data_IF_530659330310
#
_entry.id   IF_530659330310
#
_cell.length_a   1.000
_cell.length_b   1.000
_cell.length_c   1.000
_cell.angle_alpha   90.00
_cell.angle_beta   90.00
_cell.angle_gamma   90.00
#
_symmetry.space_group_name_H-M   'P 1'
#
loop_
_entity.id
_entity.type
_entity.pdbx_description
1 polymer ?
#
# COMPACT_ATOMS: atom_id res chain seq x y z
N UNK A 1 38.60 -43.96 -15.37
CA UNK A 1 39.35 -42.77 -15.99
C UNK A 1 38.31 -42.26 -17.52
N UNK A 2 38.07 -41.00 -17.18
CA UNK A 2 37.66 -40.14 -17.02
C UNK A 2 36.23 -39.91 -16.73
N UNK A 3 35.83 -38.33 -16.02
CA UNK A 3 34.49 -37.72 -15.97
C UNK A 3 35.01 -36.30 -16.51
N UNK A 4 34.36 -35.73 -17.73
CA UNK A 4 34.73 -34.28 -17.67
C UNK A 4 33.37 -33.80 -18.58
N UNK A 5 32.60 -32.91 -17.49
CA UNK A 5 32.95 -31.68 -17.13
C UNK A 5 32.64 -30.78 -18.46
N UNK A 6 30.54 -30.50 -18.30
CA UNK A 6 30.16 -30.03 -19.05
C UNK A 6 29.92 -28.22 -17.98
N UNK A 7 31.03 -27.37 -18.41
CA UNK A 7 30.90 -26.23 -18.23
C UNK A 7 29.75 -25.39 -18.45
N UNK A 8 28.79 -25.12 -18.62
CA UNK A 8 27.40 -24.61 -18.41
C UNK A 8 27.68 -23.07 -18.35
N UNK A 9 27.87 -22.18 -18.98
CA UNK A 9 28.23 -20.38 -18.60
C UNK A 9 27.12 -20.04 -17.62
N UNK A 10 27.66 -19.59 -16.38
CA UNK A 10 26.77 -18.53 -16.16
C UNK A 10 26.08 -17.25 -16.54
N UNK A 11 24.68 -17.40 -16.55
CA UNK A 11 23.76 -16.75 -17.69
C UNK A 11 24.22 -14.70 -16.78
N UNK A 12 23.95 -13.96 -17.15
CA UNK A 12 23.99 -12.69 -16.54
C UNK A 12 23.49 -12.04 -15.82
N UNK A 13 24.54 -11.90 -14.39
CA UNK A 13 24.61 -11.62 -13.36
C UNK A 13 23.11 -10.60 -13.02
N UNK A 14 22.46 -11.15 -12.46
CA UNK A 14 21.04 -10.44 -11.45
C UNK A 14 21.05 -9.30 -10.81
N UNK A 15 23.03 -8.73 -10.45
CA UNK A 15 22.79 -7.25 -9.89
C UNK A 15 22.55 -6.48 -10.88
N UNK A 16 22.32 -6.56 -12.17
CA UNK A 16 21.63 -5.74 -13.28
C UNK A 16 20.29 -5.36 -13.29
N UNK A 17 19.73 -5.85 -12.52
CA UNK A 17 17.70 -5.72 -11.80
C UNK A 17 17.80 -4.84 -10.85
N UNK A 18 18.91 -5.09 -9.76
CA UNK A 18 19.17 -4.42 -8.48
C UNK A 18 18.82 -2.61 -8.78
N UNK A 19 19.49 -2.64 -10.01
CA UNK A 19 19.28 -1.12 -11.02
C UNK A 19 18.22 -0.16 -11.22
N UNK A 20 16.98 -1.41 -10.78
CA UNK A 20 15.86 -0.66 -11.12
C UNK A 20 15.85 0.67 -10.36
N UNK A 21 16.12 1.68 -10.59
CA UNK A 21 16.33 3.11 -10.35
C UNK A 21 15.31 3.20 -9.21
N UNK A 22 15.55 3.60 -7.89
CA UNK A 22 14.61 4.20 -7.00
C UNK A 22 13.77 5.51 -6.99
N UNK A 23 12.54 4.78 -7.82
CA UNK A 23 11.96 5.81 -8.85
C UNK A 23 11.42 6.24 -7.17
N UNK A 24 11.48 7.97 -7.15
CA UNK A 24 10.54 8.76 -6.53
C UNK A 24 9.42 8.53 -6.72
N UNK A 25 8.54 8.45 -5.37
CA UNK A 25 7.35 8.14 -5.23
C UNK A 25 6.56 9.43 -5.86
N UNK A 26 5.75 9.40 -6.72
CA UNK A 26 4.87 11.10 -7.04
C UNK A 26 3.85 10.75 -6.17
N UNK A 27 4.10 11.40 -4.87
CA UNK A 27 3.33 12.01 -3.96
C UNK A 27 2.44 13.27 -4.53
N UNK A 28 2.63 13.71 -5.63
CA UNK A 28 1.56 14.94 -6.28
C UNK A 28 0.08 14.08 -6.59
N UNK A 29 0.89 13.40 -7.70
CA UNK A 29 -0.30 12.28 -8.35
C UNK A 29 -0.66 11.10 -7.30
N UNK A 30 -0.37 11.14 -6.44
CA UNK A 30 -1.15 10.53 -4.86
C UNK A 30 -2.72 11.24 -4.39
N UNK A 31 -1.98 12.57 -4.19
CA UNK A 31 -2.41 13.20 -3.30
C UNK A 31 -3.37 14.16 -4.17
N UNK A 32 -3.92 14.50 -5.39
CA UNK A 32 -4.47 14.90 -6.52
C UNK A 32 -5.51 13.52 -6.35
N UNK A 33 -5.12 12.31 -6.86
CA UNK A 33 -5.70 11.71 -7.14
C UNK A 33 -6.33 10.84 -5.81
N UNK A 34 -6.22 10.66 -4.65
CA UNK A 34 -6.48 9.94 -3.76
C UNK A 34 -7.74 11.20 -2.93
N UNK A 35 -8.75 11.69 -3.77
CA UNK A 35 -9.78 12.34 -2.44
C UNK A 35 -10.21 12.01 -1.22
N UNK A 36 -9.20 12.50 -0.21
CA UNK A 36 -9.44 11.77 0.96
C UNK A 36 -10.20 12.99 2.21
N UNK A 37 -10.27 14.43 1.76
CA UNK A 37 -11.15 15.47 2.15
C UNK A 37 -12.45 15.14 2.75
N UNK A 38 -12.78 16.02 3.62
CA UNK A 38 -14.40 15.86 4.17
C UNK A 38 -14.82 16.80 3.30
N UNK A 39 -14.65 17.72 2.49
CA UNK A 39 -15.83 18.47 1.69
C UNK A 39 -16.82 17.71 0.96
N UNK A 40 -17.77 18.32 0.74
CA UNK A 40 -18.98 17.99 -0.06
C UNK A 40 -18.84 17.53 -1.79
N UNK A 41 -17.80 18.48 -1.98
CA UNK A 41 -16.89 18.41 -3.50
C UNK A 41 -16.57 16.70 -3.39
N UNK A 42 -15.60 16.93 -2.61
CA UNK A 42 -14.94 15.61 -2.42
C UNK A 42 -15.45 14.07 -2.40
N UNK A 43 -16.50 14.70 -1.47
CA UNK A 43 -17.67 13.42 -1.41
C UNK A 43 -18.50 13.35 -2.20
N UNK A 44 -18.36 14.01 -3.41
CA UNK A 44 -19.30 13.44 -4.57
C UNK A 44 -18.47 12.85 -5.59
N UNK A 45 -17.40 13.63 -5.78
CA UNK A 45 -16.11 12.82 -6.48
C UNK A 45 -16.19 11.40 -6.37
N UNK A 46 -15.65 11.02 -4.33
CA UNK A 46 -15.88 9.41 -3.98
C UNK A 46 -17.43 8.66 -4.66
N UNK A 47 -18.19 9.56 -4.41
CA UNK A 47 -19.40 8.90 -4.71
C UNK A 47 -19.43 8.36 -6.51
N UNK A 48 -18.65 9.17 -6.89
CA UNK A 48 -18.51 8.87 -8.60
C UNK A 48 -17.52 7.87 -8.80
N UNK A 49 -16.38 7.67 -8.03
CA UNK A 49 -15.54 7.17 -8.37
C UNK A 49 -15.92 5.71 -7.78
N UNK A 50 -16.56 5.77 -6.60
CA UNK A 50 -17.17 4.27 -5.97
C UNK A 50 -17.88 3.49 -7.08
N UNK A 51 -19.15 4.20 -7.53
CA UNK A 51 -19.18 3.75 -9.23
C UNK A 51 -18.31 2.79 -10.43
N UNK A 52 -17.98 3.90 -10.34
CA UNK A 52 -16.48 3.24 -11.54
C UNK A 52 -15.40 2.53 -10.72
N UNK A 53 -15.39 2.08 -9.51
CA UNK A 53 -14.63 0.98 -8.77
C UNK A 53 -16.00 -0.62 -9.00
N UNK A 54 -17.18 -0.27 -8.97
CA UNK A 54 -18.47 -1.01 -8.56
C UNK A 54 -19.05 -1.67 -10.18
N UNK A 55 -18.42 -1.92 -11.29
CA UNK A 55 -18.78 -2.16 -12.46
C UNK A 55 -20.10 -3.14 -12.51
N UNK A 56 -20.11 -3.74 -11.71
CA UNK A 56 -21.14 -4.84 -11.85
C UNK A 56 -22.41 -3.99 -10.62
N UNK A 57 -22.39 -2.85 -9.91
CA UNK A 57 -23.82 -2.14 -9.62
C UNK A 57 -23.81 -2.62 -7.99
N UNK A 58 -23.28 -3.72 -7.43
CA UNK A 58 -23.70 -4.59 -6.66
C UNK A 58 -23.83 -3.71 -4.86
N UNK A 59 -22.69 -2.61 -4.98
CA UNK A 59 -23.09 -1.71 -3.81
C UNK A 59 -21.96 -1.54 -2.74
N UNK A 60 -21.14 -2.76 -3.08
CA UNK A 60 -19.39 -3.22 -2.44
C UNK A 60 -18.42 -3.53 -3.24
N UNK A 61 -16.98 -3.37 -2.72
CA UNK A 61 -15.87 -3.67 -3.43
C UNK A 61 -15.53 -4.92 -2.89
N UNK A 62 -15.06 -5.99 -3.91
CA UNK A 62 -14.26 -7.12 -3.24
C UNK A 62 -12.54 -6.66 -3.47
N UNK A 63 -11.54 -7.35 -2.74
CA UNK A 63 -10.03 -6.87 -3.44
C UNK A 63 -9.83 -6.65 -5.05
N UNK A 64 -10.33 -7.75 -5.64
CA UNK A 64 -10.15 -7.84 -7.06
C UNK A 64 -10.73 -6.06 -7.66
N UNK A 65 -11.75 -5.78 -6.97
CA UNK A 65 -12.34 -4.43 -7.65
C UNK A 65 -11.80 -2.90 -7.31
N UNK A 66 -11.24 -3.37 -6.23
CA UNK A 66 -9.99 -2.37 -5.40
C UNK A 66 -8.90 -2.02 -6.12
N UNK A 67 -8.37 -3.53 -6.57
CA UNK A 67 -7.46 -3.62 -7.60
C UNK A 67 -7.22 -2.91 -8.79
N UNK A 68 -8.58 -3.91 -9.64
CA UNK A 68 -8.99 -3.29 -11.10
C UNK A 68 -9.04 -1.53 -11.07
N UNK A 69 -10.14 -1.54 -9.94
CA UNK A 69 -10.08 -0.10 -9.74
C UNK A 69 -9.04 1.06 -9.56
N UNK A 70 -7.93 0.63 -9.46
CA UNK A 70 -6.58 1.20 -8.63
C UNK A 70 -5.66 1.50 -9.81
N UNK A 71 -6.10 0.44 -10.92
CA UNK A 71 -5.59 0.29 -12.14
C UNK A 71 -5.87 1.33 -13.79
N UNK A 72 -7.17 0.98 -13.55
CA UNK A 72 -8.08 1.52 -15.02
C UNK A 72 -8.65 3.24 -14.38
N UNK A 73 -9.20 3.36 -13.07
CA UNK A 73 -9.92 4.28 -13.00
C UNK A 73 -8.57 5.47 -12.26
N UNK A 74 -7.94 5.25 -11.22
CA UNK A 74 -7.60 6.15 -10.82
C UNK A 74 -5.63 6.60 -11.11
N UNK A 75 -5.36 4.78 -12.11
CA UNK A 75 -4.52 4.96 -12.64
C UNK A 75 -3.05 5.68 -11.78
N UNK A 76 -2.77 5.27 -10.35
CA UNK A 76 -1.94 5.34 -9.95
C UNK A 76 -0.63 4.13 -9.67
N UNK A 77 0.07 4.61 -10.59
CA UNK A 77 1.29 3.44 -10.82
C UNK A 77 1.96 2.91 -9.42
N UNK A 78 2.36 3.89 -8.70
CA UNK A 78 3.32 3.74 -7.47
C UNK A 78 2.27 3.03 -6.29
N UNK A 79 0.85 2.80 -6.19
CA UNK A 79 0.18 2.21 -5.57
C UNK A 79 0.03 1.17 -5.92
N UNK A 80 -0.44 0.81 -7.34
CA UNK A 80 -1.07 0.10 -7.75
C UNK A 80 -0.06 -1.22 -8.10
N UNK A 81 0.99 -1.03 -8.22
CA UNK A 81 2.42 -2.05 -8.38
C UNK A 81 3.26 -2.16 -6.61
N UNK A 82 2.52 -1.41 -5.64
CA UNK A 82 2.97 -1.41 -3.65
C UNK A 82 1.55 -2.79 -3.56
N UNK A 83 1.66 -4.20 -3.79
CA UNK A 83 0.48 -4.78 -3.75
C UNK A 83 0.16 -5.01 -2.28
N UNK A 84 1.52 -5.11 -1.06
CA UNK A 84 1.39 -4.91 0.27
C UNK A 84 0.58 -3.88 0.67
N UNK A 85 0.43 -2.58 0.15
CA UNK A 85 -0.02 -1.35 0.41
C UNK A 85 -1.80 -2.02 0.29
N UNK A 86 -1.64 -2.14 -0.76
CA UNK A 86 -3.15 -2.14 -1.04
C UNK A 86 -4.38 -3.41 -0.23
N UNK A 87 -3.44 -4.56 -0.09
CA UNK A 87 -3.83 -5.46 1.09
C UNK A 87 -4.14 -4.79 2.24
N UNK A 88 -2.97 -4.55 2.94
CA UNK A 88 -3.06 -3.37 4.29
C UNK A 88 -4.36 -2.39 4.09
N UNK A 89 -4.32 -1.92 3.00
CA UNK A 89 -6.04 -0.53 3.57
C UNK A 89 -6.69 -1.88 3.01
N UNK A 90 -6.92 -2.42 2.36
CA UNK A 90 -8.48 -3.37 2.42
C UNK A 90 -8.48 -3.90 3.88
N UNK A 91 -7.68 -4.55 4.21
CA UNK A 91 -7.71 -5.12 5.24
C UNK A 91 -8.14 -4.20 6.73
N UNK A 92 -8.01 -3.05 6.78
CA UNK A 92 -7.80 -1.98 7.81
C UNK A 92 -9.30 -1.00 7.46
N UNK A 93 -9.56 -1.70 5.92
CA UNK A 93 -11.29 -0.41 5.58
C UNK A 93 -11.85 -1.28 5.90
N UNK A 94 -12.20 -2.20 5.63
CA UNK A 94 -13.78 -3.47 5.70
C UNK A 94 -13.91 -3.47 6.87
N UNK A 95 -14.79 -3.28 6.83
CA UNK A 95 -15.67 -4.01 8.47
C UNK A 95 -15.84 -2.47 9.48
N UNK A 96 -15.16 -1.26 8.91
CA UNK A 96 -15.51 0.09 9.77
C UNK A 96 -16.78 0.74 9.96
N UNK A 97 -17.91 0.14 8.98
CA UNK A 97 -19.01 0.48 9.70
C UNK A 97 -19.31 -0.18 10.86
N UNK A 98 -20.29 0.99 11.34
CA UNK A 98 -21.05 0.26 12.84
C UNK A 98 -21.64 -0.82 12.74
N UNK A 99 -21.95 -1.74 14.12
CA UNK A 99 -22.47 -2.89 13.87
C UNK A 99 -23.72 -2.86 13.43
N UNK A 100 -24.56 -3.65 12.56
CA UNK A 100 -25.62 -3.48 12.20
C UNK A 100 -26.02 -2.88 10.91
N UNK A 101 -25.00 -1.79 10.80
CA UNK A 101 -24.62 -0.85 9.17
C UNK A 101 -24.38 -1.70 7.96
N UNK A 102 -23.68 -2.14 8.10
CA UNK A 102 -22.53 -3.48 7.17
C UNK A 102 -24.11 -4.25 6.73
N UNK A 103 -24.25 -4.62 4.93
CA UNK A 103 -25.26 -5.36 4.43
C UNK A 103 -24.59 -6.38 3.90
N UNK A 104 -23.27 -6.54 3.60
CA UNK A 104 -22.40 -7.42 2.77
C UNK A 104 -21.13 -7.85 4.30
N UNK A 105 -21.19 -7.50 5.26
CA UNK A 105 -20.25 -8.17 6.06
C UNK A 105 -19.26 -7.35 6.34
N UNK A 106 -17.60 -7.65 6.40
CA UNK A 106 -16.55 -7.33 6.96
C UNK A 106 -15.67 -8.16 5.81
N UNK A 107 -15.95 -8.50 4.97
CA UNK A 107 -15.16 -8.75 3.81
C UNK A 107 -15.06 -8.19 2.61
N UNK A 108 -15.89 -7.14 2.17
CA UNK A 108 -15.88 -5.90 0.91
C UNK A 108 -15.14 -4.57 1.95
N UNK A 109 -15.62 -4.02 0.65
CA UNK A 109 -15.80 -2.40 1.17
C UNK A 109 -16.87 -1.75 0.62
N UNK A 110 -17.71 -1.32 1.74
CA UNK A 110 -19.35 -0.49 1.52
C UNK A 110 -18.61 0.97 1.00
N UNK A 111 -19.44 1.54 0.56
CA UNK A 111 -19.44 3.77 0.28
C UNK A 111 -19.34 4.10 1.39
N UNK A 112 -19.54 3.53 2.38
CA UNK A 112 -19.28 4.53 3.37
C UNK A 112 -17.69 4.31 4.24
N UNK A 113 -17.09 3.10 3.90
CA UNK A 113 -16.00 2.60 4.04
C UNK A 113 -14.83 3.16 2.73
N UNK A 114 -15.44 3.25 1.38
CA UNK A 114 -14.07 4.04 0.54
C UNK A 114 -13.46 4.95 0.96
N UNK A 115 -14.23 5.56 1.46
CA UNK A 115 -12.90 7.23 2.31
C UNK A 115 -12.00 7.10 2.62
N UNK A 116 -12.08 5.66 3.74
CA UNK A 116 -11.10 5.63 4.60
C UNK A 116 -10.38 4.60 3.70
N UNK A 117 -10.15 3.42 2.54
CA UNK A 117 -9.78 2.73 1.88
C UNK A 117 -8.95 4.29 1.10
N UNK A 118 -9.12 4.80 0.96
CA UNK A 118 -8.41 6.35 -0.13
C UNK A 118 -7.77 6.62 0.93
N UNK A 119 -7.56 6.71 2.31
CA UNK A 119 -6.94 7.43 3.36
C UNK A 119 -5.96 6.57 3.94
N UNK A 120 -6.27 4.78 3.85
CA UNK A 120 -5.24 3.76 4.44
C UNK A 120 -4.16 3.97 3.12
N UNK A 121 -4.28 3.73 1.82
CA UNK A 121 -3.57 3.65 0.83
C UNK A 121 -2.69 4.80 0.66
N UNK A 122 -2.93 5.90 1.15
CA UNK A 122 -2.31 7.37 1.09
C UNK A 122 -1.02 7.19 2.23
N UNK A 123 -1.90 6.56 3.69
CA UNK A 123 -1.17 6.31 4.74
C UNK A 123 0.03 5.48 4.83
N UNK A 124 -0.39 3.96 3.95
CA UNK A 124 0.30 2.86 4.05
C UNK A 124 1.16 3.20 3.23
N UNK A 125 1.29 3.91 1.82
CA UNK A 125 2.24 4.33 1.20
C UNK A 125 3.53 4.68 1.55
N UNK A 126 3.10 5.60 2.36
CA UNK A 126 3.97 6.71 3.23
C UNK A 126 4.63 6.05 4.53
N UNK A 127 3.79 5.16 4.82
CA UNK A 127 5.12 3.77 5.89
C UNK A 127 5.85 3.34 4.66
N UNK A 128 5.53 2.49 4.01
CA UNK A 128 5.72 2.05 3.00
C UNK A 128 7.61 2.68 2.00
N UNK A 129 7.13 3.68 1.59
CA UNK A 129 8.03 4.87 1.83
C UNK A 129 9.61 4.76 2.74
N UNK A 130 8.89 5.14 3.79
CA UNK A 130 9.72 5.35 4.45
C UNK A 130 10.79 3.72 5.49
N UNK A 131 9.99 2.60 5.18
CA UNK A 131 10.72 1.37 5.53
C UNK A 131 11.43 0.98 4.13
N UNK A 132 11.00 1.24 3.31
CA UNK A 132 11.71 1.10 1.85
C UNK A 132 12.94 1.36 1.70
N UNK A 133 13.20 3.37 2.49
CA UNK A 133 13.93 3.52 2.13
C UNK A 133 15.21 3.27 3.64
N UNK A 134 14.94 2.46 4.32
CA UNK A 134 15.43 1.93 5.69
C UNK A 134 16.36 0.45 5.48
N UNK A 135 15.48 -0.12 4.91
CA UNK A 135 15.61 -1.46 4.72
C UNK A 135 16.85 -1.70 3.31
N UNK A 136 17.90 -1.75 3.96
CA UNK A 136 19.24 -1.75 3.08
C UNK A 136 19.72 -3.18 2.50
N UNK A 137 19.23 -4.35 3.05
CA UNK A 137 18.79 -5.41 3.19
C UNK A 137 18.11 -5.97 1.89
N UNK A 138 16.75 -5.22 1.63
CA UNK A 138 16.15 -4.97 0.16
C UNK A 138 15.33 -6.58 0.94
N UNK A 139 15.48 -6.94 2.33
CA UNK A 139 14.57 -8.65 2.92
C UNK A 139 13.28 -7.90 3.00
N UNK A 140 12.71 -6.97 2.61
CA UNK A 140 11.36 -6.57 3.46
C UNK A 140 10.88 -6.86 5.10
N UNK A 141 12.16 -7.15 5.56
CA UNK A 141 12.02 -6.43 6.67
C UNK A 141 12.99 -5.44 7.16
N UNK A 142 12.53 -5.13 8.70
CA UNK A 142 14.05 -4.10 9.02
C UNK A 142 14.89 -4.72 10.17
N UNK A 143 15.96 -5.01 10.46
CA UNK A 143 16.90 -5.34 11.54
C UNK A 143 16.83 -3.74 12.32
N UNK A 144 17.16 -4.46 13.52
CA UNK A 144 16.86 -3.51 14.33
C UNK A 144 17.90 -1.67 14.54
N UNK A 145 19.21 -1.97 13.63
CA UNK A 145 19.95 -1.13 12.97
C UNK A 145 18.80 -0.35 11.74
N UNK A 146 18.42 -1.08 10.97
CA UNK A 146 17.83 -0.43 10.01
C UNK A 146 16.57 0.57 10.17
N UNK A 147 15.69 -0.21 11.48
CA UNK A 147 14.67 0.29 12.03
C UNK A 147 15.12 1.56 13.20
N UNK A 148 16.10 1.55 13.72
CA UNK A 148 16.97 2.54 14.26
C UNK A 148 17.01 4.16 13.89
N UNK A 149 17.34 4.01 12.35
CA UNK A 149 17.14 5.38 11.16
C UNK A 149 15.79 5.30 10.94
N UNK A 150 15.18 4.66 11.07
CA UNK A 150 13.10 5.18 10.86
C UNK A 150 12.75 6.18 12.68
N UNK A 151 13.30 5.27 13.42
CA UNK A 151 12.44 5.60 14.44
C UNK A 151 12.42 7.25 14.84
N UNK A 152 13.23 8.12 14.66
CA UNK A 152 13.31 9.60 14.56
C UNK A 152 12.16 10.08 14.59
N UNK A 153 11.60 9.26 12.70
CA UNK A 153 10.17 9.68 12.23
C UNK A 153 8.90 9.30 12.91
N UNK A 154 9.14 8.03 13.26
CA UNK A 154 8.12 7.17 13.71
C UNK A 154 7.58 7.82 15.02
N UNK A 155 8.82 8.83 15.58
CA UNK A 155 8.58 9.05 17.20
C UNK A 155 7.26 10.71 16.98
N UNK A 156 7.71 11.07 15.90
CA UNK A 156 6.66 12.09 15.19
C UNK A 156 5.09 11.94 15.44
N UNK A 157 4.82 10.64 14.82
CA UNK A 157 3.35 9.79 14.55
C UNK A 157 3.04 9.51 15.93
N UNK A 158 4.04 9.01 16.73
CA UNK A 158 3.71 8.06 18.24
C UNK A 158 5.12 8.61 19.45
N UNK A 159 4.22 9.96 19.91
CA UNK A 159 5.43 10.65 20.63
C UNK A 159 5.61 9.73 21.78
N UNK A 160 6.54 9.77 22.82
CA UNK A 160 7.33 9.26 24.17
C UNK A 160 6.88 7.65 23.98
N UNK A 161 6.98 7.10 22.77
CA UNK A 161 7.91 5.48 22.77
C UNK A 161 9.12 5.02 22.66
N UNK A 162 9.45 4.47 23.37
CA UNK A 162 11.37 4.48 23.33
C UNK A 162 11.47 3.30 21.86
N UNK A 163 13.10 3.56 21.70
CA UNK A 163 13.38 2.43 20.56
C UNK A 163 12.69 1.35 21.13
N UNK A 164 13.16 0.90 21.98
CA UNK A 164 13.11 -0.73 22.46
C UNK A 164 11.61 -0.96 22.44
N UNK A 165 10.76 -0.12 23.06
CA UNK A 165 9.58 -0.28 23.45
C UNK A 165 9.02 -0.52 21.58
N UNK A 166 9.29 0.25 20.91
CA UNK A 166 8.78 0.75 19.33
C UNK A 166 9.12 -0.14 18.37
N UNK A 167 10.65 -1.10 18.76
CA UNK A 167 11.12 -2.55 18.53
C UNK A 167 10.40 -3.80 18.72
N UNK A 168 9.89 -4.12 19.96
CA UNK A 168 9.27 -5.08 20.36
C UNK A 168 7.89 -5.16 20.69
N UNK A 169 7.03 -3.88 20.05
CA UNK A 169 5.53 -3.68 20.11
C UNK A 169 4.76 -4.82 19.21
#
# INVERSE_FOLDING_TARGET
MGCGSSSEAAGPNDQNKTRALKKKIDWNEINEKLVTDRSDESKAKRFDMFKQFDPNGNGYLSLAEVDKGLRDILRVDDIFNCKPVIMRAFQASKGLNPPGRSKHGDDYIEKNEFRMLLVYLKNFMAIWEIFAKADDSDDRRLNKDEFSKVYPQLQKWCPGMSLDEAWNA
#
